data_IF_438529017640
#
_entry.id   IF_438529017640
#
_cell.length_a   1.000
_cell.length_b   1.000
_cell.length_c   1.000
_cell.angle_alpha   90.00
_cell.angle_beta   90.00
_cell.angle_gamma   90.00
#
_symmetry.space_group_name_H-M   'P 1'
#
loop_
_entity.id
_entity.type
_entity.pdbx_description
1 polymer ?
#
# COMPACT_ATOMS: atom_id res chain seq x y z
N UNK A 1 5.15 4.03 3.91
CA UNK A 1 5.14 5.87 4.39
C UNK A 1 3.91 6.50 5.40
N UNK A 2 3.04 6.16 5.05
CA UNK A 2 1.57 5.56 6.08
C UNK A 2 2.17 5.47 7.88
N UNK A 3 2.90 4.95 8.20
CA UNK A 3 4.21 4.50 8.95
C UNK A 3 4.50 5.88 9.21
N UNK A 4 5.65 6.51 8.54
CA UNK A 4 6.53 7.52 8.48
C UNK A 4 5.85 9.08 8.93
N UNK A 5 4.57 9.01 8.24
CA UNK A 5 3.74 10.30 8.26
C UNK A 5 3.19 10.35 9.47
N UNK A 6 2.42 9.21 10.46
CA UNK A 6 1.99 8.73 11.01
C UNK A 6 2.94 9.05 12.31
N UNK A 7 4.33 8.67 11.93
CA UNK A 7 5.40 8.54 13.22
C UNK A 7 5.62 10.01 13.30
N UNK A 8 5.78 10.77 12.27
CA UNK A 8 5.97 12.36 12.33
C UNK A 8 4.76 13.12 13.20
N UNK A 9 3.90 12.75 12.63
CA UNK A 9 2.44 13.54 13.42
C UNK A 9 2.54 12.92 14.85
N UNK A 10 2.82 11.70 15.50
CA UNK A 10 3.04 11.02 17.12
C UNK A 10 4.98 12.14 17.64
N UNK A 11 5.10 12.33 16.52
CA UNK A 11 6.57 12.60 17.31
C UNK A 11 6.54 14.00 17.78
N UNK A 12 5.69 15.07 16.92
CA UNK A 12 5.09 16.24 17.01
C UNK A 12 4.21 17.19 17.58
N UNK A 13 3.55 15.88 18.24
CA UNK A 13 2.09 15.84 18.65
C UNK A 13 1.77 15.98 20.68
N UNK A 14 1.17 17.62 21.10
CA UNK A 14 1.74 18.01 22.53
C UNK A 14 0.08 16.84 22.89
N UNK A 15 -0.60 16.12 22.73
CA UNK A 15 -1.84 15.12 23.75
C UNK A 15 -2.98 15.96 23.74
N UNK A 16 -3.34 16.96 22.73
CA UNK A 16 -4.27 17.87 22.74
C UNK A 16 -4.92 17.83 21.19
N UNK A 17 -6.21 17.42 21.32
CA UNK A 17 -6.78 16.93 19.53
C UNK A 17 -6.75 17.87 18.83
N UNK A 18 -6.36 19.66 19.37
CA UNK A 18 -6.61 20.04 17.90
C UNK A 18 -5.09 20.63 17.72
N UNK A 19 -3.83 20.14 18.05
CA UNK A 19 -2.31 19.82 18.27
C UNK A 19 -2.46 18.60 16.79
N UNK A 20 -3.30 17.53 17.60
CA UNK A 20 -2.93 16.86 16.29
C UNK A 20 -3.77 16.68 14.90
N UNK A 21 -4.67 17.48 15.10
CA UNK A 21 -5.47 17.97 13.33
C UNK A 21 -4.12 18.65 12.92
N UNK A 22 -3.28 19.41 13.58
CA UNK A 22 -2.33 20.00 12.62
C UNK A 22 -1.12 19.32 12.39
N UNK A 23 -0.98 18.56 13.12
CA UNK A 23 0.74 17.40 12.81
C UNK A 23 -0.46 16.70 11.96
N UNK A 24 -1.06 16.03 12.12
CA UNK A 24 -1.63 15.15 10.88
C UNK A 24 -1.71 15.85 9.44
N UNK A 25 -2.24 17.23 9.34
CA UNK A 25 -2.36 18.18 8.39
C UNK A 25 -0.81 18.13 7.62
N UNK A 26 -0.08 18.71 8.48
CA UNK A 26 1.23 19.16 8.27
C UNK A 26 1.74 17.60 7.43
N UNK A 27 2.04 16.92 8.31
CA UNK A 27 2.35 15.80 7.85
C UNK A 27 1.83 15.13 6.18
N UNK A 28 0.76 15.13 6.14
CA UNK A 28 0.24 14.53 4.81
C UNK A 28 0.37 15.63 3.71
N UNK A 29 0.42 17.04 4.36
CA UNK A 29 1.40 17.74 2.98
C UNK A 29 2.70 17.04 2.53
N UNK A 30 3.19 17.36 3.67
CA UNK A 30 4.95 16.82 3.43
C UNK A 30 5.10 15.06 2.37
N UNK A 31 3.76 14.75 2.06
CA UNK A 31 3.91 13.41 0.95
C UNK A 31 3.93 14.04 0.26
N UNK A 32 4.57 12.89 -1.05
CA UNK A 32 4.67 13.63 -2.65
C UNK A 32 3.15 12.83 -3.28
N UNK A 33 2.51 13.61 -4.12
CA UNK A 33 1.15 13.06 -4.99
C UNK A 33 2.16 11.54 -5.23
N UNK A 34 3.08 11.27 -6.21
CA UNK A 34 3.84 10.24 -6.57
C UNK A 34 3.41 9.14 -6.06
N UNK A 35 3.74 9.47 -4.39
CA UNK A 35 4.25 8.67 -3.03
C UNK A 35 2.59 7.64 -2.61
N UNK A 36 1.74 8.78 -2.86
CA UNK A 36 -0.22 8.25 -2.77
C UNK A 36 -0.21 7.22 -3.82
N UNK A 37 -0.57 8.09 -5.16
CA UNK A 37 -0.49 7.10 -6.23
C UNK A 37 -0.01 5.56 -6.30
N UNK A 38 1.36 5.89 -6.51
CA UNK A 38 2.21 4.64 -5.59
C UNK A 38 1.26 3.73 -4.65
N UNK A 39 0.80 3.94 -3.62
CA UNK A 39 0.37 3.15 -2.84
C UNK A 39 -0.95 2.80 -3.22
N UNK A 40 -1.96 3.32 -3.85
CA UNK A 40 -3.20 3.59 -4.40
C UNK A 40 -2.98 2.47 -4.90
N UNK A 41 -2.46 1.98 -6.25
CA UNK A 41 -2.25 1.48 -7.17
C UNK A 41 -1.46 -0.02 -6.96
N UNK A 42 -0.50 0.06 -6.12
CA UNK A 42 -0.23 -1.01 -5.27
C UNK A 42 -0.99 -1.90 -4.37
N UNK A 43 -1.92 -1.22 -3.61
CA UNK A 43 -3.13 -1.87 -2.99
C UNK A 43 -3.78 -2.16 -4.17
N UNK A 44 -4.56 -1.31 -4.79
CA UNK A 44 -5.01 -1.99 -6.44
C UNK A 44 -4.89 -3.28 -6.34
N UNK A 45 -3.36 -3.65 -7.07
CA UNK A 45 -3.14 -4.57 -7.62
C UNK A 45 -2.64 -6.10 -6.54
N UNK A 46 -2.03 -5.54 -5.47
CA UNK A 46 -2.98 -6.94 -4.41
C UNK A 46 -4.35 -7.50 -4.34
N UNK A 47 -5.21 -6.13 -4.55
CA UNK A 47 -6.91 -6.52 -4.52
C UNK A 47 -7.30 -7.40 -5.50
N UNK A 48 -6.27 -6.68 -6.57
CA UNK A 48 -6.68 -7.77 -7.96
C UNK A 48 -6.27 -9.37 -7.84
N UNK A 49 -5.32 -9.57 -7.04
CA UNK A 49 -4.96 -11.07 -6.86
C UNK A 49 -5.38 -11.67 -6.10
N UNK A 50 -6.38 -10.92 -4.65
CA UNK A 50 -6.27 -11.68 -4.06
C UNK A 50 -7.98 -11.95 -4.44
N UNK A 51 -8.73 -11.35 -5.86
CA UNK A 51 -9.72 -11.88 -6.33
C UNK A 51 -9.99 -12.82 -6.75
N UNK A 52 -8.69 -13.04 -7.26
CA UNK A 52 -8.37 -14.35 -8.16
C UNK A 52 -8.18 -15.67 -6.72
N UNK A 53 -8.19 -15.50 -5.67
CA UNK A 53 -8.02 -16.42 -4.42
C UNK A 53 -6.73 -17.13 -4.10
N UNK A 54 -5.34 -15.97 -4.57
CA UNK A 54 -4.46 -16.20 -4.06
C UNK A 54 -4.23 -15.78 -2.13
N UNK A 55 -3.89 -17.19 -1.98
CA UNK A 55 -2.66 -16.69 -0.71
C UNK A 55 -1.94 -15.70 -0.22
N UNK A 56 -1.59 -15.19 0.58
CA UNK A 56 -0.41 -14.02 1.15
C UNK A 56 1.01 -14.15 0.19
N UNK A 57 1.38 -15.38 0.96
CA UNK A 57 2.64 -15.67 -0.30
C UNK A 57 2.44 -15.49 -1.71
N UNK A 58 1.88 -15.90 -1.93
CA UNK A 58 1.67 -16.22 -3.60
C UNK A 58 1.14 -14.68 -4.01
N UNK A 59 0.38 -13.74 -3.50
CA UNK A 59 0.04 -12.37 -3.93
C UNK A 59 1.29 -11.55 -3.44
N UNK A 60 2.37 -11.81 -2.92
CA UNK A 60 3.20 -11.16 -2.79
C UNK A 60 3.89 -11.03 -3.69
N UNK A 61 4.28 -12.35 -4.11
CA UNK A 61 5.30 -12.86 -5.37
C UNK A 61 4.64 -12.42 -6.47
N UNK A 62 3.30 -12.44 -6.93
CA UNK A 62 2.55 -11.92 -8.01
C UNK A 62 2.43 -10.89 -8.08
N UNK A 63 2.24 -9.98 -7.37
CA UNK A 63 2.87 -8.45 -7.06
C UNK A 63 4.11 -7.99 -7.81
N UNK A 64 4.73 -8.66 -7.44
CA UNK A 64 6.43 -8.27 -7.47
C UNK A 64 6.57 -9.10 -8.77
N UNK A 65 6.22 -10.11 -9.41
CA UNK A 65 6.71 -10.95 -10.90
C UNK A 65 6.43 -9.51 -11.50
N UNK A 66 4.75 -9.08 -11.25
CA UNK A 66 3.93 -8.79 -12.54
C UNK A 66 4.10 -6.92 -12.27
N UNK A 67 4.93 -6.17 -11.57
CA UNK A 67 5.41 -4.88 -11.23
C UNK A 67 5.19 -3.95 -12.09
N UNK A 68 5.96 -4.41 -13.45
CA UNK A 68 5.66 -3.80 -14.83
C UNK A 68 4.70 -4.07 -15.28
N UNK A 69 3.65 -4.68 -14.96
CA UNK A 69 2.05 -5.29 -15.73
C UNK A 69 1.26 -4.68 -15.30
N UNK A 70 -0.12 -3.99 -16.29
CA UNK A 70 -1.14 -3.46 -16.22
C UNK A 70 -1.94 -3.87 -15.01
N UNK A 71 -1.75 -5.88 -15.29
CA UNK A 71 -2.66 -6.70 -14.64
C UNK A 71 -2.01 -8.15 -14.21
N UNK A 72 -2.30 -8.51 -13.48
CA UNK A 72 -1.80 -9.70 -13.00
C UNK A 72 -2.89 -10.98 -13.81
N UNK A 73 -2.26 -11.71 -14.45
CA UNK A 73 -3.40 -12.70 -15.48
C UNK A 73 -3.41 -13.82 -14.69
N UNK A 74 -4.29 -14.21 -14.80
CA UNK A 74 -5.60 -15.63 -14.46
C UNK A 74 -4.46 -16.71 -14.38
N UNK A 75 -3.55 -16.96 -15.50
CA UNK A 75 -2.81 -17.83 -15.49
C UNK A 75 -1.81 -18.04 -13.82
N UNK A 76 -1.75 -16.60 -13.38
CA UNK A 76 -0.93 -17.29 -11.98
C UNK A 76 -1.68 -18.33 -11.10
N UNK A 77 -2.74 -18.20 -11.17
CA UNK A 77 -3.22 -19.23 -10.33
C UNK A 77 -2.70 -20.75 -11.20
N UNK A 78 -2.92 -21.30 -12.45
CA UNK A 78 -1.74 -22.53 -12.40
C UNK A 78 -0.65 -22.47 -11.72
N UNK A 79 0.11 -21.52 -12.33
CA UNK A 79 1.58 -21.55 -11.55
C UNK A 79 1.62 -21.20 -9.99
N UNK A 80 0.92 -21.11 -9.13
CA UNK A 80 0.56 -21.49 -7.82
C UNK A 80 -0.90 -22.73 -7.46
N UNK A 81 -1.44 -22.88 -7.95
CA UNK A 81 -1.78 -24.21 -7.73
C UNK A 81 -1.39 -25.70 -7.84
N UNK A 82 -0.11 -25.42 -8.11
CA UNK A 82 0.73 -26.95 -8.03
C UNK A 82 1.91 -27.18 -6.73
N UNK A 83 2.17 -25.75 -6.00
CA UNK A 83 2.82 -25.62 -4.97
C UNK A 83 2.09 -26.24 -3.68
#
# INVERSE_FOLDING_TARGET
MYTRAKCNARLSYNYIFKGLKKAVSKALDSVDLTKIHYFAHHSEHFMSVYKLGLSEKAAAFAVKKYHFHHRVSEKVLEEFAHD
#
